data_IF_945382737789
#
_entry.id   IF_945382737789
#
_cell.length_a   1.000
_cell.length_b   1.000
_cell.length_c   1.000
_cell.angle_alpha   90.00
_cell.angle_beta   90.00
_cell.angle_gamma   90.00
#
_symmetry.space_group_name_H-M   'P 1'
#
loop_
_entity.id
_entity.type
_entity.pdbx_description
1 polymer ?
#
# COMPACT_ATOMS: atom_id res chain seq x y z
N UNK A 1 9.15 8.67 30.75
CA UNK A 1 8.13 8.43 29.98
C UNK A 1 7.90 7.71 28.37
N UNK A 2 7.14 6.24 28.64
CA UNK A 2 7.38 6.01 27.04
C UNK A 2 6.05 6.94 26.46
N UNK A 3 6.64 7.79 24.92
CA UNK A 3 5.66 7.74 23.94
C UNK A 3 5.17 6.86 23.51
N UNK A 4 3.68 7.15 23.49
CA UNK A 4 2.82 5.91 22.45
C UNK A 4 2.77 6.79 21.22
N UNK A 5 3.20 6.24 20.15
CA UNK A 5 3.64 6.49 19.22
C UNK A 5 1.94 5.71 17.87
N UNK A 6 1.54 6.12 17.04
CA UNK A 6 0.20 5.76 16.52
C UNK A 6 0.95 5.57 14.89
N UNK A 7 1.13 4.48 14.05
CA UNK A 7 1.17 4.65 13.19
C UNK A 7 0.16 4.10 12.17
N UNK A 8 -0.13 4.57 10.93
CA UNK A 8 -1.17 3.84 10.17
C UNK A 8 -0.06 3.25 8.72
N UNK A 9 -0.64 2.11 8.78
CA UNK A 9 0.26 1.48 7.68
C UNK A 9 -0.99 1.60 6.33
N UNK A 10 -0.42 1.90 5.04
CA UNK A 10 -1.31 2.37 3.89
C UNK A 10 -0.14 2.44 2.58
N UNK A 11 -0.96 1.59 1.60
CA UNK A 11 -0.56 1.62 0.23
C UNK A 11 -1.05 3.00 -0.92
N UNK A 12 0.48 3.48 -0.94
CA UNK A 12 0.11 4.85 -2.16
C UNK A 12 -0.70 4.51 -3.14
N UNK A 13 -1.43 5.94 -3.27
CA UNK A 13 -2.59 5.89 -4.82
C UNK A 13 -1.50 5.23 -5.85
N UNK A 14 -0.19 5.80 -6.09
CA UNK A 14 0.72 5.70 -7.22
C UNK A 14 0.81 4.43 -7.67
N UNK A 15 0.56 3.45 -6.83
CA UNK A 15 0.79 2.14 -6.34
C UNK A 15 -0.43 1.04 -6.93
N UNK A 16 -1.68 1.95 -6.81
CA UNK A 16 -2.72 0.93 -7.34
C UNK A 16 -2.94 1.16 -8.34
N UNK A 17 -2.40 2.43 -8.99
CA UNK A 17 -2.55 3.02 -10.51
C UNK A 17 -2.05 2.56 -11.18
N UNK A 18 -0.28 1.73 -10.47
CA UNK A 18 0.86 0.54 -11.56
C UNK A 18 0.12 -0.66 -11.52
N UNK A 19 -0.92 -1.07 -10.62
CA UNK A 19 -1.32 -2.95 -10.30
C UNK A 19 -2.20 -2.53 -11.41
N UNK A 20 -3.04 -1.55 -11.08
CA UNK A 20 -4.11 -1.62 -12.12
C UNK A 20 -3.87 -1.34 -13.67
N UNK A 21 -2.57 -0.83 -14.17
CA UNK A 21 -2.43 -0.61 -15.32
C UNK A 21 -1.19 -1.72 -15.90
N UNK A 22 -0.48 -2.25 -14.37
CA UNK A 22 0.08 -3.53 -15.61
C UNK A 22 -1.13 -4.71 -15.76
N UNK A 23 -2.68 -4.83 -14.80
CA UNK A 23 -3.32 -5.53 -15.17
C UNK A 23 -4.14 -5.29 -16.50
N UNK A 24 -4.47 -4.16 -16.99
CA UNK A 24 -4.77 -3.83 -18.15
C UNK A 24 -3.74 -4.29 -19.40
N UNK A 25 -2.56 -3.39 -19.30
CA UNK A 25 -1.79 -3.96 -20.35
C UNK A 25 -1.79 -5.59 -20.49
N UNK A 26 -1.07 -6.74 -19.50
CA UNK A 26 -1.88 -7.78 -19.78
C UNK A 26 -2.99 -8.08 -20.31
N UNK A 27 -4.20 -7.51 -19.87
CA UNK A 27 -4.87 -8.21 -20.37
C UNK A 27 -5.07 -7.63 -22.10
N UNK A 28 -4.75 -6.77 -22.88
CA UNK A 28 -4.53 -5.99 -23.76
C UNK A 28 -3.34 -6.69 -24.74
N UNK A 29 -2.57 -7.60 -24.37
CA UNK A 29 -1.08 -7.86 -24.83
C UNK A 29 -1.71 -9.33 -24.57
N UNK A 30 -3.17 -10.00 -23.85
CA UNK A 30 -3.41 -11.30 -23.72
C UNK A 30 -2.86 -12.16 -22.77
N UNK A 31 -1.20 -11.59 -22.56
CA UNK A 31 -0.32 -12.00 -21.45
C UNK A 31 -1.58 -12.70 -19.71
N UNK A 32 -0.69 -13.25 -19.05
CA UNK A 32 -0.64 -13.06 -17.92
C UNK A 32 -0.04 -12.03 -16.59
N UNK A 33 -0.64 -11.66 -16.11
CA UNK A 33 0.23 -10.50 -14.78
C UNK A 33 1.12 -11.98 -14.12
N UNK A 34 2.46 -11.56 -13.81
CA UNK A 34 2.87 -12.02 -13.04
C UNK A 34 2.89 -11.57 -11.31
N UNK A 35 2.05 -12.13 -10.78
CA UNK A 35 1.47 -11.44 -9.39
C UNK A 35 2.39 -11.48 -8.36
N UNK A 36 3.60 -12.71 -8.60
CA UNK A 36 4.95 -12.72 -7.63
C UNK A 36 5.88 -11.28 -7.59
N UNK A 37 5.91 -10.67 -8.74
CA UNK A 37 6.52 -9.80 -8.90
C UNK A 37 5.38 -8.72 -8.91
N UNK A 38 4.28 -8.59 -8.72
CA UNK A 38 3.65 -7.58 -7.92
C UNK A 38 3.26 -7.77 -6.86
N UNK A 39 3.36 -8.46 -6.53
CA UNK A 39 3.41 -8.93 -4.50
C UNK A 39 4.48 -8.55 -4.19
N UNK A 40 6.23 -9.11 -4.42
CA UNK A 40 7.05 -8.28 -4.31
C UNK A 40 7.17 -6.94 -4.45
N UNK A 41 6.53 -6.47 -5.59
CA UNK A 41 6.54 -4.31 -5.82
C UNK A 41 5.31 -4.12 -4.92
N UNK A 42 4.33 -4.11 -4.25
CA UNK A 42 3.28 -4.25 -2.98
C UNK A 42 4.09 -4.25 -1.94
N UNK A 43 4.76 -4.89 -1.29
CA UNK A 43 5.41 -5.18 -0.40
C UNK A 43 6.23 -3.67 0.06
N UNK A 44 7.17 -3.47 -0.71
CA UNK A 44 8.15 -2.55 -0.91
C UNK A 44 7.34 -1.11 -1.40
N UNK A 45 6.40 -0.96 -1.57
CA UNK A 45 5.49 0.31 -1.55
C UNK A 45 4.68 0.55 -0.64
N UNK A 46 4.64 -0.48 0.83
CA UNK A 46 3.96 -0.40 1.76
C UNK A 46 5.00 1.33 2.49
N UNK A 47 4.00 1.76 2.85
CA UNK A 47 4.11 3.30 3.87
C UNK A 47 3.68 2.84 4.87
N UNK A 48 4.28 3.91 5.89
CA UNK A 48 4.26 4.28 7.09
C UNK A 48 3.70 5.35 7.52
N UNK A 49 2.52 6.50 7.95
CA UNK A 49 2.35 7.21 8.38
C UNK A 49 2.43 7.28 9.85
N UNK A 50 2.90 8.61 10.54
CA UNK A 50 2.30 9.14 12.34
C UNK A 50 0.96 9.80 12.00
N UNK A 51 0.04 8.87 12.34
CA UNK A 51 -1.26 9.70 13.26
C UNK A 51 -1.43 10.19 14.16
N UNK A 52 -2.33 11.35 14.71
CA UNK A 52 -2.46 11.60 15.61
C UNK A 52 -3.58 10.84 16.49
N UNK A 53 -3.65 10.34 17.89
CA UNK A 53 -4.19 9.11 18.55
C UNK A 53 -5.61 9.29 18.01
N UNK A 54 -6.06 8.38 18.17
CA UNK A 54 -7.60 8.21 17.65
C UNK A 54 -8.03 9.03 18.94
N UNK A 55 -9.08 9.42 19.00
CA UNK A 55 -9.78 10.35 20.24
C UNK A 55 -9.97 9.74 21.33
N UNK A 56 -10.47 8.18 21.47
CA UNK A 56 -10.66 7.49 22.33
C UNK A 56 -9.86 7.31 23.12
N UNK A 57 -7.97 7.33 22.78
CA UNK A 57 -7.26 7.89 24.23
C UNK A 57 -7.20 9.38 24.55
N UNK A 58 -7.76 10.03 24.12
CA UNK A 58 -8.18 11.62 25.30
C UNK A 58 -9.21 11.26 26.10
N UNK A 59 -9.84 10.26 26.50
CA UNK A 59 -10.67 10.02 27.83
C UNK A 59 -9.79 9.41 29.06
#
# INVERSE_FOLDING_TARGET
>A
MAKKIYLQVYIPWWFRLYAQSVHTFAYLAGLEVDADKLAAQAQRSIRYREIEPPDEAKL
#
